data_IF_011914411539
#
_entry.id   IF_011914411539
#
_cell.length_a   1.000
_cell.length_b   1.000
_cell.length_c   1.000
_cell.angle_alpha   90.00
_cell.angle_beta   90.00
_cell.angle_gamma   90.00
#
_symmetry.space_group_name_H-M   'P 1'
#
loop_
_entity.id
_entity.type
_entity.pdbx_description
1 polymer ?
#
# COMPACT_ATOMS: atom_id res chain seq x y z
N UNK A 1 -2.95 2.32 7.48
CA UNK A 1 -1.65 1.87 7.94
C UNK A 1 -1.00 2.98 8.91
N UNK A 2 0.21 3.35 9.45
CA UNK A 2 0.69 4.21 10.21
C UNK A 2 2.00 4.05 9.58
N UNK A 3 2.75 5.01 8.61
CA UNK A 3 3.94 5.27 8.37
C UNK A 3 5.12 6.62 8.64
N UNK A 4 6.20 5.71 9.53
CA UNK A 4 7.18 6.43 10.53
C UNK A 4 8.48 6.24 9.49
N UNK A 5 9.32 7.28 10.41
CA UNK A 5 10.97 7.00 10.27
C UNK A 5 11.42 6.55 11.47
N UNK A 6 12.21 5.77 11.90
CA UNK A 6 12.94 5.97 12.68
C UNK A 6 14.51 5.23 12.35
N UNK A 7 15.12 6.29 12.66
CA UNK A 7 16.82 6.22 12.26
C UNK A 7 16.49 6.35 10.32
N UNK A 8 17.54 5.17 10.07
CA UNK A 8 17.38 4.72 8.87
C UNK A 8 16.55 3.74 8.14
N UNK A 9 15.68 3.11 9.52
CA UNK A 9 14.44 2.32 8.84
C UNK A 9 13.10 3.22 8.53
N UNK A 10 11.95 2.49 8.00
CA UNK A 10 10.65 3.05 7.59
C UNK A 10 9.70 1.95 8.81
N UNK A 11 9.46 2.46 9.49
CA UNK A 11 8.22 1.53 10.32
C UNK A 11 6.80 1.68 9.18
N UNK A 12 6.69 0.48 9.38
CA UNK A 12 4.67 0.18 8.80
C UNK A 12 3.98 -0.58 9.61
N UNK A 13 3.16 0.30 9.85
CA UNK A 13 2.21 -0.70 11.50
C UNK A 13 3.01 -0.94 12.43
N UNK A 14 4.04 -0.25 12.88
CA UNK A 14 4.90 -0.63 13.79
C UNK A 14 5.88 -1.53 13.72
N UNK A 15 5.72 -2.15 12.64
CA UNK A 15 7.21 -2.93 12.03
C UNK A 15 8.20 -2.40 11.40
N UNK A 16 9.99 -2.45 11.95
CA UNK A 16 10.27 -2.05 11.08
C UNK A 16 10.71 -2.72 9.62
N UNK A 17 11.21 -2.19 8.56
CA UNK A 17 11.57 -2.17 7.26
C UNK A 17 12.69 -2.18 6.83
N UNK A 18 13.13 -2.32 6.19
CA UNK A 18 14.96 -2.46 5.75
C UNK A 18 14.46 -2.79 4.42
N UNK A 19 15.41 -2.14 3.30
CA UNK A 19 15.57 -2.08 1.99
C UNK A 19 15.90 -3.38 1.55
N UNK A 20 15.63 -3.83 0.44
CA UNK A 20 14.56 -3.66 -0.90
C UNK A 20 12.71 -3.21 -0.19
N UNK A 21 12.50 -2.26 -0.40
CA UNK A 21 11.35 -1.97 -0.02
C UNK A 21 10.51 -2.95 -1.20
N UNK A 22 9.02 -3.91 -1.10
CA UNK A 22 8.02 -4.21 -1.66
C UNK A 22 6.62 -3.66 -1.54
N UNK A 23 6.11 -3.12 -2.60
CA UNK A 23 4.86 -3.00 -2.24
C UNK A 23 3.80 -3.32 -3.81
N UNK A 24 3.13 -4.40 -3.34
CA UNK A 24 1.97 -5.24 -3.88
C UNK A 24 0.90 -4.58 -3.81
N UNK A 25 -0.21 -4.35 -4.77
CA UNK A 25 -0.94 -3.77 -4.77
C UNK A 25 -2.49 -4.57 -5.89
N UNK A 26 -3.61 -5.07 -5.26
CA UNK A 26 -4.85 -5.44 -6.25
C UNK A 26 -5.31 -4.46 -6.96
N UNK A 27 -5.85 -4.75 -7.83
CA UNK A 27 -6.59 -3.84 -9.46
C UNK A 27 -6.62 -3.99 -10.27
N UNK A 28 -7.30 -3.71 -11.34
CA UNK A 28 -7.00 -3.93 -12.57
C UNK A 28 -5.77 -3.81 -13.28
N UNK A 29 -5.66 -4.80 -14.09
CA UNK A 29 -3.94 -5.04 -14.40
C UNK A 29 -3.97 -3.88 -15.05
N UNK A 30 -4.47 -3.36 -16.51
CA UNK A 30 -4.35 -2.43 -17.83
C UNK A 30 -4.31 -0.82 -16.83
N UNK A 31 -5.56 -0.87 -15.44
CA UNK A 31 -5.46 1.20 -15.44
C UNK A 31 -4.62 1.20 -13.78
N UNK A 32 -3.91 -0.21 -13.34
CA UNK A 32 -3.66 0.47 -12.27
C UNK A 32 -2.09 0.71 -12.80
N UNK A 33 -1.26 0.36 -13.26
CA UNK A 33 -0.38 0.71 -13.59
C UNK A 33 -0.28 1.74 -14.10
N UNK A 34 -0.28 2.32 -15.05
CA UNK A 34 -0.52 3.42 -16.07
C UNK A 34 -1.01 4.93 -14.84
N UNK A 35 -2.07 4.28 -14.45
CA UNK A 35 -2.98 5.26 -12.95
C UNK A 35 -1.47 5.48 -12.46
N UNK A 36 -0.94 4.53 -11.64
CA UNK A 36 0.38 5.16 -10.91
C UNK A 36 1.44 5.69 -11.48
N UNK A 37 1.78 5.34 -12.97
CA UNK A 37 3.11 5.79 -13.50
C UNK A 37 2.57 7.07 -13.93
N UNK A 38 1.31 7.61 -13.95
CA UNK A 38 0.98 9.20 -14.76
C UNK A 38 0.35 9.95 -13.36
N UNK A 39 0.73 9.32 -11.87
CA UNK A 39 0.74 10.20 -10.91
C UNK A 39 1.46 11.05 -10.36
N UNK A 40 1.26 11.87 -9.71
CA UNK A 40 2.53 13.10 -9.10
C UNK A 40 3.58 11.53 -8.41
N UNK A 41 3.30 11.18 -7.85
CA UNK A 41 3.60 9.96 -6.98
C UNK A 41 4.91 8.80 -7.84
N UNK A 42 4.04 8.45 -8.88
CA UNK A 42 4.61 7.71 -10.05
C UNK A 42 5.89 8.42 -10.49
N UNK A 43 5.80 10.15 -11.26
CA UNK A 43 6.38 10.79 -11.44
C UNK A 43 7.70 11.61 -10.83
N UNK A 44 7.26 11.50 -9.57
CA UNK A 44 8.40 11.44 -8.71
C UNK A 44 9.25 10.50 -8.37
N UNK A 45 8.53 9.23 -8.38
CA UNK A 45 9.76 7.79 -8.30
C UNK A 45 10.29 7.83 -9.23
N UNK A 46 9.84 8.43 -10.64
CA UNK A 46 10.98 8.04 -11.94
C UNK A 46 12.13 9.12 -12.14
N UNK A 47 11.64 10.38 -11.46
CA UNK A 47 12.66 11.38 -11.27
C UNK A 47 13.64 11.24 -10.23
N UNK A 48 13.76 10.55 -9.06
CA UNK A 48 14.50 9.76 -8.58
C UNK A 48 15.50 9.03 -9.11
N UNK A 49 14.59 8.10 -9.55
CA UNK A 49 15.47 7.33 -10.75
C UNK A 49 16.51 7.53 -11.55
N UNK A 50 16.10 8.88 -12.70
CA UNK A 50 16.76 9.15 -13.52
C UNK A 50 17.63 10.41 -12.73
N UNK A 51 17.30 10.65 -12.26
CA UNK A 51 18.67 12.13 -11.33
C UNK A 51 19.12 11.51 -10.11
N UNK A 52 19.25 10.61 -9.41
CA UNK A 52 19.62 9.89 -8.64
C UNK A 52 20.10 8.90 -8.83
N UNK A 53 19.83 7.81 -9.50
CA UNK A 53 20.02 6.01 -9.69
C UNK A 53 19.33 5.81 -8.47
N UNK A 54 18.27 5.97 -7.90
CA UNK A 54 17.33 4.97 -7.02
C UNK A 54 16.79 4.04 -8.18
N UNK A 55 17.09 2.57 -7.68
CA UNK A 55 16.68 2.10 -7.96
C UNK A 55 15.06 1.35 -7.70
N UNK A 56 14.34 1.28 -8.86
CA UNK A 56 12.98 0.81 -8.59
C UNK A 56 12.17 0.22 -9.92
N UNK A 57 11.10 -1.18 -9.78
CA UNK A 57 10.82 -1.69 -10.70
C UNK A 57 9.38 -1.34 -10.94
N UNK A 58 9.00 -1.75 -11.31
CA UNK A 58 6.99 -1.98 -11.47
C UNK A 58 6.72 -2.96 -12.57
N UNK A 59 6.01 -4.06 -12.03
CA UNK A 59 5.43 -5.13 -12.79
C UNK A 59 4.46 -5.80 -12.53
N UNK A 60 3.66 -5.85 -13.59
CA UNK A 60 2.28 -6.53 -13.10
C UNK A 60 2.32 -8.02 -12.94
N UNK A 61 1.75 -8.51 -11.56
CA UNK A 61 1.24 -10.06 -11.09
C UNK A 61 0.31 -10.38 -12.32
N UNK A 62 0.39 -11.89 -12.58
CA UNK A 62 -1.23 -12.23 -13.02
C UNK A 62 -1.98 -12.72 -11.82
N UNK A 63 -1.66 -13.18 -10.51
CA UNK A 63 -2.35 -13.15 -9.38
C UNK A 63 -1.28 -12.93 -8.13
N UNK A 64 -2.06 -12.38 -6.74
CA UNK A 64 -1.51 -12.06 -6.08
C UNK A 64 -2.12 -12.58 -4.45
N UNK A 65 -1.62 -13.39 -3.91
CA UNK A 65 -2.32 -13.31 -2.38
C UNK A 65 -1.90 -12.63 -1.14
N UNK A 66 -2.30 -11.81 -1.34
CA UNK A 66 -2.31 -10.63 0.64
C UNK A 66 -2.30 -11.68 1.79
N UNK A 67 -1.51 -11.03 2.84
CA UNK A 67 -2.08 -11.72 3.98
C UNK A 67 -3.10 -10.78 3.98
N UNK A 68 -3.84 -11.02 5.32
CA UNK A 68 -5.02 -10.40 5.78
C UNK A 68 -4.59 -8.99 7.00
N UNK A 69 -4.95 -7.80 6.92
CA UNK A 69 -4.56 -7.23 7.27
C UNK A 69 -4.07 -7.67 8.95
N UNK A 70 -3.69 -6.93 9.50
CA UNK A 70 -3.16 -7.01 11.24
C UNK A 70 -4.87 -6.16 11.70
N UNK A 71 -5.35 -7.12 12.68
CA UNK A 71 -6.90 -6.80 13.05
C UNK A 71 -6.63 -6.03 13.97
N UNK A 72 -7.58 -5.12 14.50
CA UNK A 72 -7.68 -4.63 15.30
C UNK A 72 -8.77 -4.28 16.57
N UNK A 73 -8.44 -5.15 17.58
CA UNK A 73 -9.43 -5.55 18.76
C UNK A 73 -10.65 -4.29 18.93
N UNK A 74 -11.77 -4.61 18.93
CA UNK A 74 -12.58 -3.79 19.19
C UNK A 74 -13.11 -3.57 20.47
N UNK A 75 -13.08 -2.48 21.46
CA UNK A 75 -12.88 -2.86 22.82
C UNK A 75 -14.45 -2.01 22.78
N UNK A 76 -14.97 -0.78 22.43
CA UNK A 76 -16.29 -0.06 22.59
C UNK A 76 -17.24 0.15 21.37
N UNK A 77 -16.85 0.04 20.69
CA UNK A 77 -17.81 -0.08 19.22
C UNK A 77 -18.33 -1.35 19.01
N UNK A 78 -19.80 -1.27 19.19
CA UNK A 78 -20.75 -2.27 19.02
C UNK A 78 -21.31 -2.18 17.40
N UNK A 79 -21.74 -3.20 16.60
CA UNK A 79 -21.98 -2.88 15.45
C UNK A 79 -23.68 -2.73 15.75
N UNK A 80 -24.40 -2.03 14.91
CA UNK A 80 -25.42 -1.57 15.01
C UNK A 80 -26.64 -2.45 14.65
N UNK A 81 -27.75 -3.07 15.66
CA UNK A 81 -28.61 -3.74 14.80
C UNK A 81 -28.77 -3.80 13.46
N UNK A 82 -28.77 -4.46 12.10
CA UNK A 82 -29.25 -4.09 10.93
C UNK A 82 -30.88 -4.06 11.05
N UNK A 83 -31.23 -2.74 10.72
CA UNK A 83 -32.93 -2.28 10.46
C UNK A 83 -33.49 -3.31 9.79
N UNK A 84 -34.23 -4.36 10.62
CA UNK A 84 -35.35 -5.06 10.06
C UNK A 84 -36.04 -3.86 9.18
N UNK A 85 -36.21 -3.90 7.78
CA UNK A 85 -37.35 -3.45 7.12
C UNK A 85 -37.09 -2.54 6.31
N UNK A 86 -36.27 -2.92 4.99
CA UNK A 86 -37.15 -2.20 3.78
C UNK A 86 -37.30 -3.07 2.82
N UNK A 87 -38.37 -3.81 2.37
CA UNK A 87 -38.86 -4.36 1.60
C UNK A 87 -39.45 -3.49 0.37
#
# INVERSE_FOLDING_TARGET
>A
SAIRAAGDAILVDNRPLVPPYEVLALGDKKRLGTAFQDSADGQYLHALQENYGIRATSSPADGLRLPAASSLTVRTATAEEPKKGAS
#
